data_IF_061279492602
#
_entry.id   IF_061279492602
#
_cell.length_a   1.000
_cell.length_b   1.000
_cell.length_c   1.000
_cell.angle_alpha   90.00
_cell.angle_beta   90.00
_cell.angle_gamma   90.00
#
_symmetry.space_group_name_H-M   'P 1'
#
loop_
_entity.id
_entity.type
_entity.pdbx_description
1 polymer ?
#
# COMPACT_ATOMS: atom_id res chain seq x y z
N UNK A 1 7.11 -2.21 -0.97
CA UNK A 1 5.36 -2.33 0.02
C UNK A 1 5.48 -1.76 1.30
N UNK A 2 6.26 -2.18 2.02
CA UNK A 2 6.69 -1.88 3.49
C UNK A 2 6.26 -0.83 4.27
N UNK A 3 6.68 0.30 3.15
CA UNK A 3 6.85 2.07 3.25
C UNK A 3 4.74 2.36 3.54
N UNK A 4 4.32 1.38 2.87
CA UNK A 4 2.62 1.68 2.11
C UNK A 4 2.20 1.04 3.64
N UNK A 5 2.56 0.41 4.77
CA UNK A 5 2.35 -0.70 5.60
C UNK A 5 1.69 -2.12 4.72
N UNK A 6 2.23 -2.69 3.79
CA UNK A 6 1.49 -3.60 3.03
C UNK A 6 2.40 -4.39 3.16
N UNK A 7 1.91 -5.86 3.41
CA UNK A 7 2.92 -6.96 3.76
C UNK A 7 2.31 -7.86 2.40
N UNK A 8 3.00 -7.92 2.17
CA UNK A 8 3.33 -8.66 0.40
C UNK A 8 4.00 -9.66 1.03
N UNK A 9 4.21 -11.00 0.30
CA UNK A 9 4.42 -12.17 -0.43
C UNK A 9 5.11 -12.27 -1.39
N UNK A 10 6.87 -12.27 -1.47
CA UNK A 10 7.48 -12.76 -2.76
C UNK A 10 7.10 -14.04 -2.96
N UNK A 11 6.80 -14.39 -4.49
CA UNK A 11 6.53 -15.83 -4.90
C UNK A 11 7.48 -16.12 -5.84
N UNK A 12 7.44 -17.39 -5.98
CA UNK A 12 7.83 -17.48 -7.32
C UNK A 12 6.88 -17.76 -8.54
N UNK A 13 7.53 -17.05 -9.71
CA UNK A 13 6.28 -17.30 -10.98
C UNK A 13 6.94 -17.74 -12.23
N UNK A 14 6.22 -17.64 -12.90
CA UNK A 14 6.62 -17.81 -14.79
C UNK A 14 6.95 -16.66 -15.39
N UNK A 15 7.95 -16.98 -15.67
CA UNK A 15 8.33 -16.42 -16.83
C UNK A 15 7.74 -15.54 -18.16
N UNK A 16 6.69 -16.42 -18.49
CA UNK A 16 6.07 -16.34 -19.50
C UNK A 16 6.16 -15.66 -20.78
N UNK A 17 5.89 -15.02 -21.78
CA UNK A 17 6.06 -14.36 -22.60
C UNK A 17 7.45 -13.01 -22.53
N UNK A 18 7.66 -12.59 -21.14
CA UNK A 18 9.13 -11.72 -21.13
C UNK A 18 10.15 -12.78 -21.17
N UNK A 19 9.88 -14.21 -20.65
CA UNK A 19 11.36 -15.01 -20.80
C UNK A 19 12.39 -14.52 -19.45
N UNK A 20 13.66 -14.61 -19.82
CA UNK A 20 14.68 -14.38 -18.58
C UNK A 20 15.12 -15.89 -17.90
N UNK A 21 15.40 -15.36 -16.57
CA UNK A 21 16.36 -16.78 -16.16
C UNK A 21 15.08 -17.24 -15.19
N UNK A 22 14.36 -15.75 -14.06
CA UNK A 22 13.63 -15.98 -12.89
C UNK A 22 12.44 -15.08 -13.06
N UNK A 23 11.47 -15.08 -12.30
CA UNK A 23 10.61 -14.02 -11.46
C UNK A 23 9.83 -14.18 -10.65
N UNK A 24 9.65 -13.59 -9.85
CA UNK A 24 9.00 -13.16 -8.57
C UNK A 24 7.86 -12.09 -8.75
N UNK A 25 6.82 -12.78 -8.38
CA UNK A 25 5.35 -11.98 -7.46
C UNK A 25 5.56 -11.20 -6.88
N UNK A 26 4.84 -10.09 -6.28
CA UNK A 26 5.01 -9.43 -5.01
C UNK A 26 3.05 -10.07 -4.63
N UNK A 27 2.62 -10.40 -4.00
CA UNK A 27 1.55 -11.41 -4.08
C UNK A 27 1.03 -10.51 -2.46
N UNK A 28 -0.36 -9.88 -2.35
CA UNK A 28 -1.13 -9.30 -0.56
C UNK A 28 -2.05 -11.00 -0.85
N UNK A 29 -2.14 -11.28 0.30
CA UNK A 29 -3.22 -12.30 0.72
C UNK A 29 -4.43 -11.55 0.65
N UNK A 30 -5.40 -11.22 -0.15
CA UNK A 30 -7.06 -10.82 -0.05
C UNK A 30 -7.83 -11.67 -0.63
N UNK A 31 -8.86 -11.74 0.37
CA UNK A 31 -10.15 -12.05 -0.16
C UNK A 31 -10.62 -11.89 -1.52
N UNK A 32 -10.66 -10.42 -2.20
CA UNK A 32 -10.95 -9.44 -2.86
C UNK A 32 -10.15 -9.93 -4.43
N UNK A 33 -9.17 -10.76 -4.16
CA UNK A 33 -7.63 -11.32 -4.71
C UNK A 33 -8.55 -12.02 -6.58
N UNK A 34 -7.97 -11.62 -7.12
CA UNK A 34 -8.16 -12.27 -8.72
C UNK A 34 -7.25 -13.92 -8.63
N UNK A 35 -6.28 -14.05 -7.85
CA UNK A 35 -4.98 -15.15 -8.37
C UNK A 35 -5.30 -16.03 -7.05
N UNK A 36 -4.66 -16.92 -7.60
CA UNK A 36 -4.14 -18.03 -6.55
C UNK A 36 -3.65 -18.45 -6.87
N UNK A 37 -2.40 -18.90 -5.24
CA UNK A 37 -1.11 -19.09 -5.14
C UNK A 37 -1.11 -20.38 -4.44
N UNK A 38 -0.11 -21.67 -4.40
CA UNK A 38 0.05 -22.36 -3.05
C UNK A 38 0.85 -21.59 -2.59
N UNK A 39 0.84 -21.62 -0.97
CA UNK A 39 1.65 -21.04 -0.43
C UNK A 39 1.80 -22.15 0.98
N UNK A 40 3.05 -22.47 1.58
CA UNK A 40 3.47 -22.96 2.80
C UNK A 40 3.69 -21.67 4.21
N UNK A 41 2.97 -22.06 4.95
CA UNK A 41 2.86 -20.84 5.98
C UNK A 41 4.00 -21.08 7.19
N UNK A 42 5.07 -22.30 7.20
CA UNK A 42 5.78 -22.66 7.77
C UNK A 42 7.00 -22.29 7.30
N UNK A 43 7.17 -21.85 5.63
CA UNK A 43 8.31 -21.37 5.20
C UNK A 43 8.37 -20.19 4.58
N UNK A 44 7.39 -19.43 4.74
CA UNK A 44 6.61 -18.56 3.95
C UNK A 44 7.10 -18.01 2.55
N UNK A 45 6.66 -19.45 1.73
CA UNK A 45 7.30 -19.66 0.22
C UNK A 45 6.41 -19.66 -0.21
N UNK A 46 5.98 -19.00 -1.44
CA UNK A 46 4.79 -18.72 -1.89
C UNK A 46 5.18 -19.40 -3.89
N UNK A 47 4.20 -19.92 -4.55
CA UNK A 47 4.48 -20.19 -6.23
C UNK A 47 2.99 -20.18 -6.45
N UNK A 48 3.27 -19.75 -7.33
CA UNK A 48 2.05 -19.58 -8.73
C UNK A 48 2.11 -20.21 -9.27
N UNK A 49 0.68 -20.84 -9.50
CA UNK A 49 0.14 -22.20 -9.87
C UNK A 49 0.51 -22.86 -11.37
N UNK A 50 0.17 -21.64 -11.90
CA UNK A 50 1.31 -21.70 -13.51
C UNK A 50 2.30 -22.33 -13.62
N UNK A 51 3.25 -22.67 -12.38
CA UNK A 51 4.28 -23.13 -12.72
C UNK A 51 4.09 -24.91 -12.52
N UNK A 52 3.05 -24.96 -12.25
CA UNK A 52 2.70 -26.49 -11.95
C UNK A 52 2.41 -27.25 -13.68
N UNK A 53 2.10 -26.31 -14.78
CA UNK A 53 1.68 -26.66 -15.94
C UNK A 53 3.03 -26.73 -16.42
N UNK A 54 4.00 -26.93 -16.24
CA UNK A 54 5.54 -26.90 -16.70
C UNK A 54 5.86 -28.37 -16.63
N UNK A 55 6.18 -29.31 -17.45
CA UNK A 55 6.48 -30.52 -17.59
C UNK A 55 7.71 -30.83 -16.72
N UNK A 56 8.60 -30.48 -16.38
CA UNK A 56 9.84 -30.06 -15.17
C UNK A 56 9.72 -29.28 -14.31
N UNK A 57 8.51 -29.22 -13.84
CA UNK A 57 8.26 -28.15 -12.84
C UNK A 57 9.02 -28.67 -11.34
N UNK A 58 8.86 -29.67 -11.01
CA UNK A 58 9.94 -30.03 -9.88
C UNK A 58 11.13 -30.21 -10.32
N UNK A 59 11.86 -30.48 -11.50
CA UNK A 59 13.43 -30.16 -11.66
C UNK A 59 13.55 -28.49 -11.15
N UNK A 60 12.91 -27.74 -11.77
CA UNK A 60 13.01 -26.14 -11.78
C UNK A 60 12.48 -25.82 -10.53
N UNK A 61 11.97 -26.02 -9.80
CA UNK A 61 11.77 -25.71 -8.54
C UNK A 61 12.51 -25.98 -7.43
N UNK A 62 13.11 -27.25 -7.86
CA UNK A 62 14.59 -28.02 -7.29
C UNK A 62 15.64 -26.81 -7.43
N UNK A 63 15.89 -26.96 -8.75
CA UNK A 63 17.11 -26.30 -9.53
C UNK A 63 17.61 -24.56 -9.13
N UNK A 64 16.15 -23.89 -8.98
CA UNK A 64 16.05 -22.67 -8.95
C UNK A 64 15.89 -22.09 -7.60
N UNK A 65 15.23 -22.84 -7.09
CA UNK A 65 14.88 -22.65 -5.68
C UNK A 65 14.86 -23.08 -4.42
N UNK A 66 15.46 -24.50 -4.52
CA UNK A 66 15.72 -25.49 -3.76
C UNK A 66 13.87 -26.05 -2.87
N UNK A 67 13.35 -25.71 -3.45
CA UNK A 67 12.04 -26.29 -3.29
C UNK A 67 11.84 -28.10 -4.13
N UNK A 68 11.97 -28.95 -2.74
CA UNK A 68 11.72 -30.53 -3.09
C UNK A 68 10.56 -30.89 -3.00
N UNK A 69 9.47 -30.66 -2.00
CA UNK A 69 8.10 -30.60 -1.87
C UNK A 69 7.11 -29.47 -1.54
N UNK A 70 6.53 -30.11 -2.13
CA UNK A 70 5.27 -28.99 -1.87
C UNK A 70 3.80 -29.67 -1.45
N UNK A 71 4.04 -30.31 -0.82
CA UNK A 71 2.84 -30.95 -0.19
C UNK A 71 2.47 -30.50 1.29
N UNK A 72 2.96 -29.75 1.60
CA UNK A 72 2.30 -28.95 3.16
C UNK A 72 1.82 -27.32 2.37
N UNK A 73 2.09 -26.93 0.78
CA UNK A 73 1.58 -26.09 0.38
C UNK A 73 -0.24 -25.72 0.33
N UNK A 74 -0.70 -24.92 0.57
CA UNK A 74 -2.06 -25.09 0.25
C UNK A 74 -2.31 -23.72 -0.72
N UNK A 75 -3.88 -23.85 -1.04
CA UNK A 75 -4.41 -22.83 -2.33
C UNK A 75 -4.97 -21.44 -1.33
N UNK A 76 -4.55 -20.39 -1.45
CA UNK A 76 -4.99 -19.50 -0.84
C UNK A 76 -4.70 -18.24 -2.30
N UNK A 77 -6.28 -17.66 -1.90
CA UNK A 77 -6.21 -16.14 -2.82
C UNK A 77 -5.60 -15.03 -2.49
N UNK A 78 -5.25 -14.29 -3.41
CA UNK A 78 -4.02 -13.16 -3.28
C UNK A 78 -4.07 -11.91 -4.37
N UNK A 79 -3.88 -10.87 -4.53
CA UNK A 79 -3.86 -9.68 -5.20
C UNK A 79 -2.22 -9.41 -5.98
N UNK A 80 -1.89 -9.87 -6.95
CA UNK A 80 -0.57 -9.53 -7.61
C UNK A 80 -0.21 -7.85 -7.24
N UNK A 81 0.44 -7.22 -6.65
CA UNK A 81 0.82 -6.09 -6.50
C UNK A 81 2.08 -5.74 -7.41
N UNK A 82 3.26 -6.52 -7.89
CA UNK A 82 4.16 -6.00 -8.34
C UNK A 82 4.58 -7.45 -9.33
N UNK A 83 5.84 -7.23 -10.66
CA UNK A 83 6.19 -8.38 -10.62
C UNK A 83 7.61 -7.63 -10.98
N UNK A 84 8.79 -9.00 -11.04
CA UNK A 84 9.77 -8.23 -11.50
C UNK A 84 10.55 -9.90 -12.01
N UNK A 85 11.81 -9.07 -12.93
CA UNK A 85 12.05 -10.09 -14.17
C UNK A 85 13.70 -9.96 -14.20
N UNK A 86 14.56 -11.27 -14.01
CA UNK A 86 15.52 -11.40 -14.42
C UNK A 86 16.24 -12.06 -16.02
N UNK A 87 16.02 -10.99 -16.85
CA UNK A 87 16.41 -10.98 -18.04
C UNK A 87 16.72 -11.67 -18.89
N UNK A 88 18.55 -11.46 -18.14
CA UNK A 88 19.74 -11.76 -18.71
C UNK A 88 19.90 -11.01 -20.11
N UNK A 89 20.69 -11.26 -20.73
CA UNK A 89 21.13 -10.55 -21.99
C UNK A 89 20.15 -11.24 -23.63
N UNK A 90 18.82 -11.17 -23.22
CA UNK A 90 17.56 -11.87 -24.28
C UNK A 90 17.46 -10.53 -25.10
N UNK A 91 17.26 -9.69 -24.72
CA UNK A 91 16.57 -8.16 -24.96
C UNK A 91 18.41 -7.18 -25.52
N UNK A 92 19.21 -7.37 -24.85
CA UNK A 92 20.26 -6.57 -25.32
C UNK A 92 20.96 -7.27 -26.78
N UNK A 93 20.69 -8.68 -26.65
CA UNK A 93 20.74 -9.48 -28.00
C UNK A 93 20.60 -9.24 -29.51
N UNK A 94 19.40 -9.05 -28.87
CA UNK A 94 18.09 -9.09 -29.71
C UNK A 94 18.11 -7.50 -30.47
N UNK A 95 18.52 -6.35 -29.45
CA UNK A 95 19.04 -4.75 -30.02
C UNK A 95 20.26 -4.65 -30.47
N UNK A 96 21.30 -5.57 -30.39
CA UNK A 96 22.55 -4.96 -30.35
C UNK A 96 22.96 -4.01 -29.40
N UNK A 97 22.21 -4.62 -27.92
CA UNK A 97 22.88 -3.30 -26.95
C UNK A 97 24.23 -3.81 -25.64
N UNK A 98 24.87 -2.72 -26.23
CA UNK A 98 26.48 -3.52 -25.85
C UNK A 98 26.83 -2.24 -25.20
N UNK A 99 27.68 -2.43 -24.22
CA UNK A 99 28.90 -1.28 -23.30
C UNK A 99 30.29 -1.98 -23.51
N UNK A 100 31.20 -1.07 -23.48
CA UNK A 100 32.45 -1.25 -23.43
C UNK A 100 32.82 -1.21 -22.17
N UNK A 101 32.90 -2.38 -21.60
CA UNK A 101 33.46 -2.99 -19.67
C UNK A 101 35.16 -2.30 -19.85
N UNK A 102 35.65 -2.20 -18.35
CA UNK A 102 36.43 -1.55 -18.09
C UNK A 102 38.08 -2.10 -18.48
N UNK A 103 37.94 -3.41 -18.89
CA UNK A 103 39.13 -4.17 -19.76
C UNK A 103 39.21 -3.95 -21.39
N UNK A 104 38.08 -2.97 -21.87
CA UNK A 104 37.67 -2.19 -23.10
C UNK A 104 37.26 -3.60 -23.93
N UNK A 105 36.62 -4.83 -23.75
CA UNK A 105 36.02 -5.29 -24.41
C UNK A 105 34.37 -5.12 -24.40
N UNK A 106 33.91 -5.35 -25.63
CA UNK A 106 32.37 -5.10 -25.49
C UNK A 106 32.12 -6.58 -25.08
N UNK A 107 30.80 -6.04 -24.24
CA UNK A 107 29.25 -6.70 -23.26
C UNK A 107 28.08 -6.43 -23.56
N UNK A 108 27.48 -7.22 -23.48
CA UNK A 108 25.84 -6.97 -23.48
C UNK A 108 25.28 -6.76 -22.19
N UNK A 109 24.74 -5.57 -21.97
CA UNK A 109 23.59 -5.42 -21.05
C UNK A 109 23.24 -6.62 -20.09
N UNK A 110 23.34 -6.81 -19.51
CA UNK A 110 22.28 -7.79 -18.32
C UNK A 110 21.04 -6.73 -17.86
N UNK A 111 19.95 -7.67 -18.49
CA UNK A 111 18.87 -6.93 -17.80
C UNK A 111 18.02 -7.55 -16.76
N UNK A 112 17.10 -6.66 -16.36
CA UNK A 112 15.68 -6.45 -15.31
C UNK A 112 14.76 -5.92 -15.58
N UNK A 113 13.52 -6.34 -15.18
CA UNK A 113 12.06 -5.65 -15.46
C UNK A 113 11.75 -5.74 -14.18
N UNK A 114 10.94 -4.28 -14.41
CA UNK A 114 9.95 -4.31 -12.50
C UNK A 114 8.81 -3.48 -13.08
N UNK A 115 7.77 -4.14 -12.28
CA UNK A 115 6.02 -3.45 -12.46
C UNK A 115 5.85 -3.44 -11.20
N UNK A 116 4.80 -2.25 -10.92
CA UNK A 116 4.42 -2.47 -10.04
C UNK A 116 2.96 -1.56 -10.44
N UNK A 117 2.00 -2.17 -9.97
CA UNK A 117 0.24 -2.05 -10.35
C UNK A 117 -0.22 -0.69 -9.30
N UNK A 118 -0.15 0.30 -9.72
CA UNK A 118 -0.35 1.21 -8.96
C UNK A 118 -1.66 1.98 -8.80
N UNK A 119 -2.58 1.25 -9.19
CA UNK A 119 -4.19 1.16 -9.03
C UNK A 119 -4.62 0.25 -8.36
N UNK A 120 -4.00 -0.71 -8.41
CA UNK A 120 -4.00 -2.23 -7.58
C UNK A 120 -3.36 -1.87 -6.53
N UNK A 121 -2.54 -1.32 -6.22
CA UNK A 121 -1.65 -1.40 -4.78
C UNK A 121 -2.67 -0.29 -3.99
N UNK A 122 -3.26 0.41 -4.47
CA UNK A 122 -4.39 1.71 -3.99
C UNK A 122 -5.59 1.06 -3.45
N UNK A 123 -5.88 0.07 -4.39
CA UNK A 123 -7.09 -1.15 -4.04
C UNK A 123 -6.87 -1.96 -2.95
N UNK A 124 -5.55 -2.52 -2.54
CA UNK A 124 -4.71 -3.48 -1.98
C UNK A 124 -4.70 -2.48 -0.28
N UNK A 125 -4.76 -1.53 -0.70
CA UNK A 125 -4.54 -0.28 0.93
C UNK A 125 -6.04 -0.49 1.59
N UNK A 126 -6.55 0.36 1.00
CA UNK A 126 -8.02 0.57 1.20
C UNK A 126 -8.57 -0.78 1.90
N UNK A 127 -8.54 -1.89 1.16
CA UNK A 127 -8.78 -3.09 1.66
C UNK A 127 -7.67 -3.36 3.06
N UNK A 128 -6.41 -3.13 3.23
CA UNK A 128 -5.99 -3.42 4.76
C UNK A 128 -6.21 -2.39 5.45
N UNK A 129 -6.88 -0.47 5.27
CA UNK A 129 -7.09 -0.10 5.94
C UNK A 129 -8.28 -0.02 6.25
N UNK A 130 -9.12 -0.68 6.19
CA UNK A 130 -10.61 -0.87 6.78
C UNK A 130 -10.88 -0.79 8.01
N UNK A 131 -11.16 0.11 8.71
CA UNK A 131 -12.39 0.50 10.06
C UNK A 131 -13.20 -0.69 9.96
N UNK A 132 -13.16 -1.55 10.60
CA UNK A 132 -14.32 -2.72 11.15
C UNK A 132 -15.33 -2.04 12.45
N UNK A 133 -16.53 -1.84 12.34
CA UNK A 133 -17.74 -1.11 13.87
C UNK A 133 -18.14 -2.83 14.06
N UNK A 134 -18.10 -2.81 15.41
CA UNK A 134 -18.24 -4.54 15.60
C UNK A 134 -19.65 -4.66 15.41
N UNK A 135 -20.93 -4.01 15.42
CA UNK A 135 -21.87 -3.69 14.71
C UNK A 135 -22.91 -3.24 13.62
N UNK A 136 -21.67 -2.34 13.01
CA UNK A 136 -22.32 -2.09 11.68
C UNK A 136 -21.31 -2.50 10.54
N UNK A 137 -20.52 -3.04 10.45
CA UNK A 137 -19.32 -3.20 10.01
C UNK A 137 -18.46 -2.70 9.16
N UNK A 138 -17.89 -2.71 7.59
CA UNK A 138 -17.02 -1.38 7.29
C UNK A 138 -17.67 -0.09 7.29
N UNK A 139 -16.69 0.62 8.48
CA UNK A 139 -17.25 2.38 8.50
C UNK A 139 -16.10 3.38 7.86
N UNK A 140 -15.53 3.13 7.41
CA UNK A 140 -14.26 3.67 6.45
C UNK A 140 -12.94 2.97 6.66
N UNK A 141 -11.93 3.77 6.23
CA UNK A 141 -10.66 3.75 6.60
C UNK A 141 -9.59 4.56 6.76
N UNK A 142 -8.21 4.11 7.26
CA UNK A 142 -7.58 4.75 7.77
C UNK A 142 -6.07 4.61 7.11
N UNK A 143 -5.51 5.87 6.35
CA UNK A 143 -4.64 5.29 5.12
C UNK A 143 -3.01 5.46 6.13
N UNK A 144 -2.09 4.88 5.75
CA UNK A 144 -0.97 5.23 6.54
C UNK A 144 -0.72 6.48 6.04
N UNK A 145 0.12 7.07 7.28
CA UNK A 145 0.88 8.24 6.74
C UNK A 145 1.62 8.91 5.69
N UNK A 146 2.37 7.92 5.33
CA UNK A 146 3.28 7.61 3.97
C UNK A 146 2.63 8.00 3.03
N UNK A 147 1.07 7.71 2.53
CA UNK A 147 0.74 8.01 1.71
C UNK A 147 -0.71 8.75 1.75
N UNK A 148 -1.15 9.07 3.16
CA UNK A 148 -3.08 9.85 3.47
C UNK A 148 -1.99 10.98 2.19
N UNK A 149 -3.06 11.74 1.63
CA UNK A 149 -3.13 12.88 0.67
C UNK A 149 -3.31 14.31 2.09
N UNK A 150 -3.62 13.68 2.94
CA UNK A 150 -3.98 14.64 4.09
C UNK A 150 -3.49 14.32 5.16
N UNK A 151 -2.77 14.36 6.02
CA UNK A 151 -2.59 13.36 6.87
C UNK A 151 -3.59 14.31 8.80
N UNK A 152 -3.73 15.38 8.94
CA UNK A 152 -4.99 16.30 9.86
C UNK A 152 -6.15 16.56 8.86
N UNK A 153 -7.28 16.54 8.93
CA UNK A 153 -8.25 16.61 8.93
C UNK A 153 -8.85 17.97 9.85
N UNK A 154 -9.07 19.36 9.82
CA UNK A 154 -9.83 20.20 10.96
C UNK A 154 -11.17 20.51 10.62
N UNK A 155 -11.91 19.98 11.72
CA UNK A 155 -13.39 20.28 11.35
C UNK A 155 -13.96 21.29 13.03
N UNK A 156 -13.94 22.61 11.96
CA UNK A 156 -14.22 23.60 12.57
C UNK A 156 -16.04 24.08 13.07
N UNK A 157 -16.56 24.35 14.04
CA UNK A 157 -18.14 25.06 14.10
C UNK A 157 -17.57 26.54 13.13
N UNK A 158 -18.82 25.79 12.22
CA UNK A 158 -18.74 26.85 11.01
C UNK A 158 -19.04 28.13 11.85
N UNK A 159 -20.34 28.06 12.22
CA UNK A 159 -21.18 29.20 13.46
C UNK A 159 -20.35 30.09 14.38
N UNK A 160 -19.01 29.55 14.37
CA UNK A 160 -18.36 30.07 15.80
C UNK A 160 -16.88 30.90 15.11
N UNK A 161 -16.89 32.14 14.17
CA UNK A 161 -15.78 33.01 14.30
C UNK A 161 -14.63 32.74 14.54
N UNK A 162 -14.58 32.68 16.05
CA UNK A 162 -13.71 32.42 16.71
C UNK A 162 -12.80 31.02 16.56
N UNK A 163 -13.89 30.34 17.02
CA UNK A 163 -13.05 28.86 16.36
C UNK A 163 -12.86 28.29 14.68
N UNK A 164 -13.35 29.35 13.75
CA UNK A 164 -13.00 28.97 12.65
C UNK A 164 -11.66 29.72 12.37
N UNK A 165 -10.87 31.01 12.73
CA UNK A 165 -10.11 31.72 12.78
C UNK A 165 -8.53 30.62 13.47
N UNK A 166 -9.33 29.72 14.87
CA UNK A 166 -8.54 29.27 15.04
C UNK A 166 -8.23 27.68 14.45
N UNK A 167 -8.87 27.36 13.24
CA UNK A 167 -9.04 26.37 12.33
C UNK A 167 -7.75 26.76 11.58
N UNK A 168 -8.18 27.98 11.08
CA UNK A 168 -7.35 28.77 10.14
C UNK A 168 -5.63 29.09 10.33
N UNK A 169 -5.66 29.60 11.75
CA UNK A 169 -4.33 29.28 12.52
C UNK A 169 -3.43 28.33 12.30
N UNK A 170 -4.02 26.99 12.89
CA UNK A 170 -3.50 25.21 12.87
C UNK A 170 -3.21 24.79 11.34
N UNK A 171 -4.09 25.11 10.73
CA UNK A 171 -4.00 24.92 9.31
C UNK A 171 -3.14 25.70 8.55
N UNK A 172 -2.85 27.15 8.63
CA UNK A 172 -1.34 27.69 8.37
C UNK A 172 0.05 26.98 8.76
N UNK A 173 -0.01 26.36 10.11
CA UNK A 173 0.88 26.58 11.14
C UNK A 173 1.03 24.95 10.51
N UNK A 174 0.23 24.24 10.19
CA UNK A 174 0.32 22.40 9.76
C UNK A 174 1.32 22.88 8.14
N UNK A 175 0.47 23.72 7.55
CA UNK A 175 1.17 24.31 6.40
C UNK A 175 2.80 24.33 6.16
N UNK A 176 2.61 25.62 6.81
CA UNK A 176 4.68 26.00 7.47
C UNK A 176 5.21 24.75 7.60
N UNK A 177 4.94 23.84 8.44
CA UNK A 177 5.85 23.07 8.40
C UNK A 177 5.56 21.66 7.60
N UNK A 178 5.56 21.17 6.47
CA UNK A 178 5.16 20.52 5.38
C UNK A 178 4.03 19.42 5.90
N UNK A 179 3.10 19.72 6.80
CA UNK A 179 2.34 19.26 7.14
C UNK A 179 1.11 18.78 6.22
N UNK A 180 0.74 17.80 5.57
CA UNK A 180 -0.58 17.78 4.83
C UNK A 180 -1.66 17.99 5.73
N UNK A 181 -3.01 18.76 5.11
CA UNK A 181 -4.05 19.35 6.09
C UNK A 181 -5.11 19.49 5.40
N UNK A 182 -6.49 19.69 5.22
CA UNK A 182 -7.28 20.15 4.84
C UNK A 182 -8.57 20.31 5.79
N UNK A 183 -8.99 22.14 5.46
CA UNK A 183 -10.22 22.34 6.71
C UNK A 183 -11.32 21.42 5.85
N UNK A 184 -12.43 21.18 6.65
CA UNK A 184 -13.87 21.12 6.24
C UNK A 184 -14.54 22.50 6.25
N UNK A 185 -14.52 23.03 5.74
CA UNK A 185 -15.17 24.76 5.92
C UNK A 185 -16.72 24.95 5.38
N UNK A 186 -17.19 23.99 5.14
CA UNK A 186 -18.73 23.31 4.17
C UNK A 186 -19.81 23.80 5.40
N UNK A 187 -20.32 25.06 5.06
CA UNK A 187 -21.39 25.50 5.58
C UNK A 187 -23.04 24.36 5.63
N UNK A 188 -23.55 24.65 6.90
CA UNK A 188 -24.50 23.78 7.22
C UNK A 188 -24.88 22.48 7.25
N UNK A 189 -23.46 21.98 7.52
CA UNK A 189 -23.06 20.73 7.33
C UNK A 189 -22.63 20.18 8.96
N UNK A 190 -23.15 19.37 9.71
CA UNK A 190 -23.44 19.09 11.09
C UNK A 190 -21.14 18.18 11.44
N UNK A 191 -20.78 18.73 12.64
CA UNK A 191 -19.40 17.75 12.91
C UNK A 191 -19.50 17.13 12.91
N UNK A 192 -20.90 15.95 13.17
CA UNK A 192 -21.01 14.39 13.14
C UNK A 192 -20.72 14.28 11.53
N UNK A 193 -20.97 14.33 10.66
CA UNK A 193 -21.91 14.46 9.39
C UNK A 193 -19.53 14.94 8.91
N UNK A 194 -19.75 15.51 9.00
CA UNK A 194 -17.62 16.06 8.64
C UNK A 194 -16.48 14.85 9.30
N UNK A 195 -16.90 14.25 10.47
CA UNK A 195 -16.76 13.65 10.79
C UNK A 195 -16.72 11.78 10.41
N UNK A 196 -17.65 11.88 9.56
CA UNK A 196 -17.96 10.65 9.06
C UNK A 196 -17.12 10.91 7.60
N UNK A 197 -16.92 11.77 7.16
CA UNK A 197 -16.27 11.78 5.63
C UNK A 197 -14.82 11.86 6.00
N UNK A 198 -14.15 12.33 7.38
CA UNK A 198 -13.12 12.13 7.43
C UNK A 198 -12.38 10.39 7.48
N UNK A 199 -13.34 9.36 7.58
CA UNK A 199 -13.21 8.20 7.44
C UNK A 199 -13.50 7.52 6.41
N UNK A 200 -13.93 8.42 5.40
CA UNK A 200 -14.32 8.23 3.66
C UNK A 200 -13.12 8.71 2.91
N UNK A 201 -12.14 9.70 3.81
CA UNK A 201 -11.03 10.27 2.84
C UNK A 201 -9.60 9.98 3.69
N UNK A 202 -9.79 9.09 4.55
CA UNK A 202 -8.66 7.82 5.30
C UNK A 202 -7.55 8.51 5.95
N UNK A 203 -7.93 10.03 6.46
CA UNK A 203 -7.40 10.91 7.50
C UNK A 203 -6.47 10.33 8.31
N UNK A 204 -5.46 10.12 8.91
CA UNK A 204 -5.06 9.65 9.90
C UNK A 204 -5.73 10.51 11.26
N UNK A 205 -5.50 11.84 11.31
CA UNK A 205 -5.84 12.63 12.17
C UNK A 205 -6.93 13.45 11.90
N UNK A 206 -7.47 13.28 13.18
CA UNK A 206 -8.64 14.37 13.12
C UNK A 206 -8.96 15.55 14.17
N UNK A 207 -9.07 16.57 13.96
CA UNK A 207 -8.70 17.90 15.20
C UNK A 207 -10.36 18.42 14.94
N UNK A 208 -11.27 18.45 15.93
CA UNK A 208 -12.52 18.77 16.19
C UNK A 208 -12.10 20.51 17.18
N UNK A 209 -12.32 21.38 16.63
CA UNK A 209 -13.13 22.73 16.99
C UNK A 209 -13.92 23.27 17.24
N UNK A 210 -14.65 22.55 18.75
CA UNK A 210 -16.50 22.80 18.55
C UNK A 210 -16.37 23.56 20.20
N UNK A 211 -17.67 23.90 20.54
CA UNK A 211 -17.65 24.81 21.74
C UNK A 211 -17.34 24.07 23.14
N UNK A 212 -17.19 22.52 22.88
CA UNK A 212 -16.60 21.85 24.19
C UNK A 212 -15.17 22.51 24.65
N UNK A 213 -14.29 22.94 23.58
CA UNK A 213 -12.76 23.24 24.12
C UNK A 213 -13.10 24.77 24.23
N UNK A 214 -12.29 24.70 25.45
CA UNK A 214 -11.80 26.47 25.80
C UNK A 214 -10.83 26.77 25.54
N UNK A 215 -11.33 28.58 24.96
CA UNK A 215 -9.69 28.95 24.76
C UNK A 215 -9.33 28.32 23.35
N UNK A 216 -8.09 28.09 23.48
CA UNK A 216 -7.23 27.74 22.20
C UNK A 216 -6.97 26.06 22.05
N UNK A 217 -7.69 25.46 22.82
CA UNK A 217 -7.37 24.13 23.29
C UNK A 217 -8.26 23.10 21.99
N UNK A 218 -7.20 22.29 21.54
CA UNK A 218 -7.78 21.43 20.19
C UNK A 218 -7.80 19.69 20.89
N UNK A 219 -8.92 19.32 20.14
CA UNK A 219 -8.77 17.60 20.41
C UNK A 219 -8.20 17.31 19.34
N UNK A 220 -7.33 16.33 19.30
CA UNK A 220 -6.81 15.61 18.45
C UNK A 220 -7.09 14.10 18.91
N UNK A 221 -8.01 13.66 17.65
CA UNK A 221 -8.36 12.36 17.26
C UNK A 221 -7.01 10.74 16.34
N UNK A 222 -6.36 10.32 16.64
CA UNK A 222 -6.18 9.23 15.86
C UNK A 222 -6.97 8.42 15.47
N UNK A 223 -6.86 8.43 14.17
CA UNK A 223 -8.57 7.77 13.76
C UNK A 223 -8.42 6.43 13.78
N UNK A 224 -7.22 5.82 13.75
CA UNK A 224 -6.48 4.37 13.73
C UNK A 224 -6.59 3.86 15.14
N UNK A 225 -6.09 4.43 16.14
CA UNK A 225 -6.58 4.06 17.77
C UNK A 225 -7.52 4.06 18.16
N UNK A 226 -8.29 5.29 17.99
CA UNK A 226 -9.71 6.15 18.72
C UNK A 226 -9.13 7.00 19.67
N UNK A 227 -7.35 7.50 20.41
CA UNK A 227 -7.42 7.81 21.32
C UNK A 227 -7.25 9.32 21.17
N UNK A 228 -7.60 9.79 22.39
CA UNK A 228 -7.79 11.57 22.05
C UNK A 228 -6.65 12.33 23.37
N UNK A 229 -6.29 12.92 22.43
CA UNK A 229 -4.97 14.00 23.03
C UNK A 229 -5.51 15.69 22.76
N UNK A 230 -5.51 16.33 23.88
CA UNK A 230 -6.26 17.80 23.73
C UNK A 230 -4.45 18.52 24.02
N UNK A 231 -4.80 19.38 23.20
CA UNK A 231 -3.24 20.05 22.81
C UNK A 231 -3.33 22.00 22.93
N UNK A 232 -2.85 22.11 23.39
CA UNK A 232 -2.65 24.00 23.49
C UNK A 232 -1.83 24.50 23.03
#
# INVERSE_FOLDING_TARGET
FERLGLKVIPIVADNGAMGGKKSEEFMLISEQGEDKILYDENTHIGLNTEILEKENYQEYLKEEYGIEDISNFKEIRTMELGHIFQLGTRYSEMMDGKYVGKDGKESLYYMGCYGIGVSRTLAALYEQCLINDEKWGPSGFVLPESVAPFKVQIVPKMENPEKLELAIKLYEKLKKNNVGAIIDDRENITIGAKMKDCKVLGTPYLVVIGDKQEGENIELENMKTGEKEVLT
#
